data_IF_390655461114
#
_entry.id   IF_390655461114
#
_cell.length_a   1.000
_cell.length_b   1.000
_cell.length_c   1.000
_cell.angle_alpha   90.00
_cell.angle_beta   90.00
_cell.angle_gamma   90.00
#
_symmetry.space_group_name_H-M   'P 1'
#
loop_
_entity.id
_entity.type
_entity.pdbx_description
1 polymer ?
#
# COMPACT_ATOMS: atom_id res chain seq x y z
N UNK A 1 -22.92 -15.06 19.20
CA UNK A 1 -22.93 -14.83 17.92
C UNK A 1 -21.08 -14.06 18.07
N UNK A 2 -20.36 -15.02 17.98
CA UNK A 2 -18.98 -15.00 18.14
C UNK A 2 -18.32 -14.78 17.08
N UNK A 3 -18.58 -14.16 16.10
CA UNK A 3 -17.72 -13.56 14.44
C UNK A 3 -17.15 -12.37 14.87
N UNK A 4 -15.96 -12.35 15.10
CA UNK A 4 -15.04 -10.65 14.82
C UNK A 4 -15.92 -9.96 14.08
N UNK A 5 -15.65 -8.89 13.88
CA UNK A 5 -16.08 -7.67 12.73
C UNK A 5 -15.02 -7.62 11.58
N UNK A 6 -15.25 -7.50 10.79
CA UNK A 6 -14.72 -7.38 9.45
C UNK A 6 -13.60 -6.27 9.34
N UNK A 7 -13.86 -5.26 9.75
CA UNK A 7 -13.03 -3.86 10.13
C UNK A 7 -11.53 -4.71 10.70
N UNK A 8 -11.83 -5.40 11.63
CA UNK A 8 -10.36 -5.70 12.39
C UNK A 8 -9.61 -6.78 11.77
N UNK A 9 -10.02 -6.71 10.54
CA UNK A 9 -9.23 -7.49 9.49
C UNK A 9 -7.53 -5.92 9.30
N UNK A 10 -7.85 -5.25 8.74
CA UNK A 10 -7.23 -4.03 8.20
C UNK A 10 -6.77 -3.11 9.33
N UNK A 11 -8.03 -2.41 10.66
CA UNK A 11 -8.02 -1.63 11.06
C UNK A 11 -7.08 -1.84 12.19
N UNK A 12 -5.87 -1.40 12.56
CA UNK A 12 -5.27 -0.95 13.68
C UNK A 12 -6.19 -0.72 15.16
N UNK A 13 -6.45 -1.69 16.13
CA UNK A 13 -6.55 -1.46 17.21
C UNK A 13 -6.10 -0.05 18.29
N UNK A 14 -6.43 0.06 19.29
CA UNK A 14 -5.97 1.85 19.53
C UNK A 14 -4.70 1.40 20.80
N UNK A 15 -4.01 1.34 20.71
CA UNK A 15 -2.44 1.61 21.70
C UNK A 15 -1.77 0.28 20.94
N UNK A 16 -1.74 -0.48 19.57
CA UNK A 16 -0.78 -0.83 18.74
C UNK A 16 -0.27 -0.07 18.04
N UNK A 17 1.20 -0.70 17.42
CA UNK A 17 2.29 0.08 16.69
C UNK A 17 1.38 -1.53 15.12
N UNK A 18 1.79 -0.89 14.24
CA UNK A 18 1.99 -1.41 12.92
C UNK A 18 3.07 -1.98 12.91
N UNK A 19 4.00 -1.89 13.40
CA UNK A 19 4.89 -2.48 13.31
C UNK A 19 6.45 -2.35 14.55
N UNK A 20 6.25 -3.91 15.06
CA UNK A 20 7.18 -3.84 16.31
C UNK A 20 8.39 -4.68 15.67
N UNK A 21 9.61 -4.07 16.31
CA UNK A 21 10.68 -4.97 16.04
C UNK A 21 11.48 -5.79 16.84
N UNK A 22 11.87 -6.64 16.89
CA UNK A 22 12.51 -7.58 17.82
C UNK A 22 13.61 -8.40 17.33
N UNK A 23 14.73 -7.61 18.05
CA UNK A 23 16.04 -7.72 17.74
C UNK A 23 16.46 -9.99 18.52
N UNK A 24 17.02 -10.46 17.61
CA UNK A 24 17.01 -11.82 17.66
C UNK A 24 18.81 -12.36 18.32
N UNK A 25 18.64 -12.59 19.91
CA UNK A 25 20.09 -12.39 20.49
C UNK A 25 20.77 -13.90 20.53
N UNK A 26 19.94 -15.01 19.32
CA UNK A 26 20.35 -16.42 19.24
C UNK A 26 21.41 -16.16 18.30
N UNK A 27 21.10 -15.35 16.87
CA UNK A 27 21.77 -14.96 16.01
C UNK A 27 22.24 -13.64 16.17
N UNK A 28 23.45 -13.83 15.34
CA UNK A 28 24.11 -12.26 15.29
C UNK A 28 23.67 -11.51 13.66
N UNK A 29 23.41 -9.98 14.13
CA UNK A 29 22.53 -8.98 13.30
C UNK A 29 21.22 -9.73 11.91
N UNK A 30 20.79 -10.79 13.50
CA UNK A 30 18.70 -10.62 13.18
C UNK A 30 17.93 -9.83 13.73
N UNK A 31 16.88 -9.38 12.73
CA UNK A 31 15.48 -9.21 13.62
C UNK A 31 14.44 -9.60 13.40
N UNK A 32 13.46 -9.97 14.33
CA UNK A 32 11.82 -10.27 13.93
C UNK A 32 11.06 -8.78 13.73
N UNK A 33 10.51 -8.70 12.62
CA UNK A 33 9.52 -7.78 12.59
C UNK A 33 8.11 -8.36 12.72
N UNK A 34 7.22 -7.94 13.65
CA UNK A 34 5.46 -8.02 13.57
C UNK A 34 5.15 -6.98 13.42
N UNK A 35 4.15 -7.20 12.30
CA UNK A 35 3.44 -6.18 11.42
C UNK A 35 2.10 -6.60 11.47
N UNK A 36 1.57 -5.47 12.11
CA UNK A 36 -0.24 -6.07 12.50
C UNK A 36 -1.01 -5.64 11.35
N UNK A 37 -2.72 -5.90 10.97
CA UNK A 37 -3.22 -6.01 10.71
C UNK A 37 -2.72 -5.92 8.77
N UNK A 38 -1.96 -7.01 8.96
CA UNK A 38 -1.62 -7.40 7.22
C UNK A 38 -1.65 -9.03 7.30
N UNK A 39 -1.67 -9.37 5.41
CA UNK A 39 -1.67 -10.95 5.36
C UNK A 39 -0.67 -11.15 4.79
N UNK A 40 -0.47 -12.49 4.14
CA UNK A 40 0.46 -12.98 3.02
C UNK A 40 0.65 -11.98 1.77
N UNK A 41 -0.36 -11.07 1.41
CA UNK A 41 0.43 -10.22 0.12
C UNK A 41 1.51 -9.58 0.51
N UNK A 42 1.54 -8.58 1.41
CA UNK A 42 2.56 -7.60 2.02
C UNK A 42 3.67 -9.05 2.69
N UNK A 43 3.71 -9.92 3.08
CA UNK A 43 4.62 -10.79 3.74
C UNK A 43 5.19 -11.70 2.61
N UNK A 44 4.63 -12.09 1.73
CA UNK A 44 5.19 -12.10 0.30
C UNK A 44 5.97 -11.50 -0.16
N UNK A 45 5.19 -10.53 -0.84
CA UNK A 45 5.98 -9.35 -1.60
C UNK A 45 7.53 -9.26 -0.92
N UNK A 46 7.01 -8.59 0.19
CA UNK A 46 8.49 -8.43 1.00
C UNK A 46 9.89 -9.40 1.24
N UNK A 47 9.30 -10.61 1.43
CA UNK A 47 10.34 -11.49 1.18
C UNK A 47 10.96 -11.76 0.00
N UNK A 48 9.84 -11.76 -0.85
CA UNK A 48 10.95 -12.13 -2.13
C UNK A 48 11.82 -11.05 -2.25
N UNK A 49 11.11 -9.51 -2.28
CA UNK A 49 12.21 -8.44 -2.70
C UNK A 49 13.57 -8.28 -1.43
N UNK A 50 13.36 -9.18 -0.23
CA UNK A 50 14.40 -9.03 0.34
C UNK A 50 15.57 -10.22 0.12
N UNK A 51 15.24 -11.26 -0.44
CA UNK A 51 15.75 -12.13 -1.02
C UNK A 51 16.72 -11.91 -2.49
N UNK A 52 16.46 -10.78 -2.99
CA UNK A 52 16.83 -10.26 -4.26
C UNK A 52 18.21 -9.55 -3.66
N UNK A 53 18.60 -8.78 -2.54
CA UNK A 53 19.33 -8.33 -1.99
C UNK A 53 20.45 -9.03 -1.46
N UNK A 54 21.85 -9.26 -2.10
CA UNK A 54 22.81 -9.86 -1.83
C UNK A 54 23.22 -9.64 -0.13
N UNK A 55 22.83 -8.83 0.60
CA UNK A 55 23.56 -8.53 1.76
C UNK A 55 22.51 -9.17 2.91
N UNK A 56 21.23 -9.98 2.48
CA UNK A 56 20.59 -10.90 3.14
C UNK A 56 20.86 -12.04 3.42
N UNK A 57 20.93 -12.47 4.10
CA UNK A 57 21.44 -14.04 4.36
C UNK A 57 20.38 -14.53 4.20
N UNK A 58 19.13 -14.40 4.88
CA UNK A 58 17.87 -15.11 5.32
C UNK A 58 17.04 -14.19 5.47
N UNK A 59 15.60 -14.65 4.35
CA UNK A 59 14.11 -13.95 4.80
C UNK A 59 13.46 -15.19 4.74
N UNK A 60 12.54 -14.95 5.86
CA UNK A 60 11.58 -15.35 5.67
C UNK A 60 10.39 -14.93 6.44
N UNK A 61 8.95 -15.17 6.09
CA UNK A 61 8.13 -14.98 6.51
C UNK A 61 6.97 -15.95 7.42
N UNK A 62 6.05 -16.04 8.35
CA UNK A 62 4.82 -17.01 8.78
C UNK A 62 4.14 -15.53 9.35
N UNK A 63 2.86 -16.71 9.25
CA UNK A 63 1.22 -16.07 9.85
C UNK A 63 1.16 -17.06 10.99
N UNK A 64 1.48 -16.70 12.25
CA UNK A 64 1.40 -17.01 13.78
C UNK A 64 -0.31 -18.41 13.76
N UNK A 65 -0.82 -17.52 13.34
CA UNK A 65 -2.41 -18.13 13.46
C UNK A 65 -3.40 -17.46 12.32
N UNK A 66 -4.11 -18.58 11.44
CA UNK A 66 -5.08 -17.77 10.65
C UNK A 66 -6.35 -16.73 11.13
N UNK A 67 -6.23 -17.37 12.43
CA UNK A 67 -7.46 -15.75 13.20
C UNK A 67 -6.63 -14.65 13.83
N UNK A 68 -5.58 -14.66 13.18
CA UNK A 68 -4.31 -13.10 14.00
C UNK A 68 -4.10 -12.70 12.76
N UNK A 69 -4.56 -11.19 12.66
CA UNK A 69 -4.35 -10.62 10.86
C UNK A 69 -2.81 -10.08 11.69
N UNK A 70 -1.71 -10.90 11.96
CA UNK A 70 -0.57 -10.19 11.84
C UNK A 70 0.35 -11.15 11.04
N UNK A 71 1.61 -10.39 10.75
CA UNK A 71 2.84 -11.53 10.08
C UNK A 71 3.68 -11.13 11.06
N UNK A 72 5.36 -12.42 10.69
CA UNK A 72 6.39 -12.33 11.08
C UNK A 72 7.22 -12.68 10.26
N UNK A 73 8.16 -11.25 10.11
CA UNK A 73 9.06 -11.23 8.78
C UNK A 73 10.57 -11.42 9.95
N UNK A 74 11.12 -13.05 9.03
CA UNK A 74 12.58 -12.45 9.85
C UNK A 74 13.70 -12.76 8.86
N UNK A 75 14.33 -11.38 9.53
CA UNK A 75 15.49 -11.06 8.47
C UNK A 75 16.51 -11.22 9.15
N UNK A 76 17.76 -11.75 8.96
CA UNK A 76 19.57 -11.51 8.65
C UNK A 76 20.22 -11.21 7.97
N UNK A 77 20.92 -10.19 8.22
CA UNK A 77 21.84 -9.74 7.25
C UNK A 77 23.19 -10.06 7.14
N UNK A 78 24.53 -9.54 6.31
CA UNK A 78 25.85 -9.30 6.18
C UNK A 78 26.24 -8.69 7.63
N UNK A 79 27.34 -8.73 8.34
CA UNK A 79 28.15 -8.20 9.04
C UNK A 79 27.89 -6.52 8.79
N UNK A 80 27.85 -4.98 9.80
CA UNK A 80 27.38 -3.65 8.55
C UNK A 80 26.40 -3.51 7.88
N UNK A 81 25.48 -4.03 8.27
CA UNK A 81 24.15 -3.95 7.30
C UNK A 81 23.15 -4.41 8.24
N UNK A 82 22.43 -3.27 9.37
CA UNK A 82 21.57 -3.50 10.10
C UNK A 82 20.02 -4.21 9.28
N UNK A 83 19.35 -5.09 10.08
CA UNK A 83 18.19 -5.70 9.37
C UNK A 83 17.29 -4.74 8.83
N UNK A 84 16.77 -3.66 9.93
CA UNK A 84 15.84 -2.46 9.41
C UNK A 84 16.10 -1.73 8.44
N UNK A 85 17.01 -1.60 8.12
CA UNK A 85 17.83 -0.77 7.13
C UNK A 85 17.78 -2.07 5.82
N UNK A 86 17.96 -3.09 5.70
CA UNK A 86 17.47 -4.13 4.68
C UNK A 86 16.23 -3.97 4.46
N UNK A 87 15.34 -4.04 5.36
CA UNK A 87 13.81 -4.20 5.51
C UNK A 87 13.22 -2.55 4.57
N UNK A 88 14.09 -1.59 4.76
CA UNK A 88 13.30 0.10 4.25
C UNK A 88 13.93 -0.29 2.86
N UNK A 89 15.51 -0.58 2.54
CA UNK A 89 15.54 -0.43 1.15
C UNK A 89 14.95 -1.28 -0.05
N UNK A 90 14.26 -2.47 0.85
CA UNK A 90 13.58 -3.52 0.01
C UNK A 90 12.00 -2.97 -0.16
N UNK A 91 11.60 -2.22 0.79
CA UNK A 91 10.50 -1.45 0.75
C UNK A 91 10.16 -0.39 -0.41
N UNK A 92 11.62 0.58 -0.31
CA UNK A 92 11.61 1.62 -1.41
C UNK A 92 12.08 1.07 -3.08
N UNK A 93 12.41 -0.12 -2.90
CA UNK A 93 12.66 -0.75 -4.07
C UNK A 93 11.70 -1.54 -4.78
N UNK A 94 10.89 -1.72 -3.87
CA UNK A 94 9.38 -2.64 -4.39
C UNK A 94 8.40 -1.29 -4.76
N UNK A 95 8.21 -0.56 -4.11
CA UNK A 95 7.47 0.63 -4.46
C UNK A 95 7.80 1.25 -5.59
N UNK A 96 9.19 1.48 -6.14
CA UNK A 96 10.07 1.60 -7.19
C UNK A 96 9.46 0.77 -8.67
N UNK A 97 9.63 -0.32 -8.15
CA UNK A 97 9.28 -1.72 -9.28
C UNK A 97 7.41 -1.21 -9.61
N UNK A 98 6.60 -1.35 -8.63
CA UNK A 98 5.36 -1.22 -8.70
C UNK A 98 5.14 -0.02 -9.61
N UNK A 99 5.58 1.48 -8.95
CA UNK A 99 5.41 2.78 -9.95
C UNK A 99 6.01 2.40 -11.40
N UNK A 100 6.85 2.05 -11.84
CA UNK A 100 7.54 1.36 -12.93
C UNK A 100 6.44 1.00 -13.92
N UNK A 101 5.86 -0.64 -13.12
CA UNK A 101 4.74 -1.78 -13.79
C UNK A 101 3.34 -0.22 -14.03
N UNK A 102 2.90 0.25 -13.47
CA UNK A 102 2.18 1.25 -13.08
C UNK A 102 2.09 1.82 -14.55
N UNK A 103 3.27 2.95 -14.89
CA UNK A 103 3.18 3.46 -15.80
C UNK A 103 3.70 2.91 -16.70
N UNK A 104 4.05 1.75 -17.12
CA UNK A 104 3.99 0.99 -18.30
C UNK A 104 2.68 0.78 -18.54
N UNK A 105 2.22 0.15 -17.80
CA UNK A 105 0.75 -0.51 -17.81
C UNK A 105 -0.50 0.71 -18.39
N UNK A 106 0.17 1.77 -18.18
CA UNK A 106 -1.18 2.52 -18.20
C UNK A 106 -0.64 3.66 -19.61
N UNK A 107 0.58 3.47 -20.14
CA UNK A 107 1.14 3.80 -21.50
C UNK A 107 0.63 2.73 -22.50
N UNK A 108 0.52 1.46 -22.34
CA UNK A 108 0.09 0.37 -23.01
C UNK A 108 -1.19 0.40 -23.19
N UNK A 109 -2.00 1.02 -22.16
CA UNK A 109 -3.65 1.14 -22.31
C UNK A 109 -4.01 2.24 -22.87
N UNK A 110 -3.38 3.32 -23.00
CA UNK A 110 -3.22 4.60 -24.19
C UNK A 110 -3.18 3.99 -25.45
N UNK A 111 -2.36 3.33 -25.61
CA UNK A 111 -1.55 3.03 -27.04
C UNK A 111 -2.58 1.50 -27.56
N UNK A 112 -3.49 1.10 -26.85
CA UNK A 112 -4.11 0.20 -27.22
C UNK A 112 -5.76 0.74 -27.48
N UNK A 113 -5.93 1.80 -26.93
CA UNK A 113 -7.33 2.67 -26.97
C UNK A 113 -7.15 3.39 -28.11
N UNK A 114 -5.74 4.08 -28.46
CA UNK A 114 -5.80 4.61 -29.86
C UNK A 114 -5.44 4.24 -30.88
N UNK A 115 -5.32 2.76 -30.77
CA UNK A 115 -5.43 1.85 -32.21
C UNK A 115 -6.69 1.39 -32.28
N UNK A 116 -7.34 1.20 -31.74
CA UNK A 116 -8.54 0.79 -31.79
C UNK A 116 -9.68 1.81 -32.28
N UNK A 117 -9.06 3.44 -32.25
CA UNK A 117 -10.25 4.49 -32.81
C UNK A 117 -9.84 4.19 -34.26
N UNK A 118 -8.40 4.31 -34.65
CA UNK A 118 -7.69 4.37 -35.96
C UNK A 118 -8.29 3.30 -36.51
N UNK A 119 -8.53 2.19 -36.51
CA UNK A 119 -9.14 0.97 -37.04
C UNK A 119 -10.92 1.45 -37.39
N UNK A 120 -11.50 2.25 -36.53
CA UNK A 120 -13.00 2.77 -36.91
C UNK A 120 -13.02 4.01 -37.62
N UNK A 121 -12.35 3.79 -38.59
CA UNK A 121 -12.67 5.43 -39.78
C UNK A 121 -13.81 5.24 -40.00
N UNK A 122 -14.28 6.55 -40.21
CA UNK A 122 -15.53 6.71 -40.34
C UNK A 122 -16.78 6.59 -40.90
N UNK A 123 -17.28 5.63 -40.96
CA UNK A 123 -18.43 5.14 -42.10
C UNK A 123 -19.57 3.92 -41.77
N UNK A 124 -19.74 3.77 -40.25
CA UNK A 124 -21.05 3.35 -39.78
C UNK A 124 -21.58 4.15 -38.63
N UNK A 125 -22.72 4.31 -38.12
CA UNK A 125 -23.64 5.39 -37.28
C UNK A 125 -23.41 4.62 -35.49
N UNK A 126 -23.41 5.56 -35.11
CA UNK A 126 -23.24 5.53 -33.45
C UNK A 126 -24.50 4.86 -33.05
N UNK A 127 -24.87 4.02 -32.03
CA UNK A 127 -25.65 4.32 -31.18
C UNK A 127 -25.13 5.05 -29.90
N UNK A 128 -25.85 5.85 -29.26
CA UNK A 128 -25.27 6.79 -28.50
C UNK A 128 -25.29 6.27 -27.38
N UNK A 129 -24.28 5.53 -27.21
CA UNK A 129 -24.06 5.50 -25.24
C UNK A 129 -23.09 6.84 -24.61
N UNK A 130 -24.31 7.29 -23.16
CA UNK A 130 -24.01 8.15 -23.02
C UNK A 130 -22.50 8.42 -22.11
N UNK A 131 -21.61 8.93 -22.58
CA UNK A 131 -20.26 9.43 -21.52
C UNK A 131 -20.57 10.81 -21.38
N UNK A 132 -20.60 10.63 -20.01
CA UNK A 132 -20.68 11.90 -18.71
C UNK A 132 -19.40 12.19 -18.86
N UNK A 133 -19.21 13.82 -19.31
CA UNK A 133 -17.75 14.22 -19.38
C UNK A 133 -17.27 14.58 -18.03
N UNK A 134 -15.84 13.63 -17.79
CA UNK A 134 -15.05 14.09 -16.77
C UNK A 134 -14.43 15.52 -16.84
N UNK A 135 -14.95 16.33 -16.91
CA UNK A 135 -14.57 17.88 -17.22
C UNK A 135 -14.53 18.14 -15.31
N UNK A 136 -13.17 18.19 -14.90
CA UNK A 136 -12.64 19.51 -14.57
C UNK A 136 -13.40 20.28 -14.53
N UNK A 137 -14.06 20.99 -13.22
CA UNK A 137 -14.27 22.32 -12.73
C UNK A 137 -13.61 22.12 -10.98
N UNK A 138 -12.81 22.93 -10.96
CA UNK A 138 -12.91 24.40 -11.54
C UNK A 138 -13.88 25.13 -11.82
N UNK A 139 -14.82 25.15 -10.63
CA UNK A 139 -16.11 26.12 -10.41
C UNK A 139 -15.74 27.57 -10.08
N UNK A 140 -16.05 28.43 -11.19
CA UNK A 140 -16.57 29.91 -10.81
C UNK A 140 -18.21 29.98 -10.57
N UNK A 141 -18.45 30.06 -9.46
CA UNK A 141 -19.81 30.43 -9.31
C UNK A 141 -19.93 31.00 -7.74
N UNK A 142 -20.01 32.55 -7.82
CA UNK A 142 -20.23 33.09 -6.50
C UNK A 142 -21.83 32.83 -6.47
N UNK A 143 -22.48 32.66 -5.52
CA UNK A 143 -23.80 33.39 -4.51
C UNK A 143 -23.76 32.66 -3.54
N UNK A 144 -23.68 33.46 -2.12
CA UNK A 144 -24.50 33.66 -1.28
C UNK A 144 -24.57 33.19 0.12
N UNK A 145 -24.11 33.14 0.94
CA UNK A 145 -24.02 32.29 2.40
C UNK A 145 -25.04 32.88 3.33
N UNK A 146 -25.78 32.09 3.82
CA UNK A 146 -26.54 32.05 5.04
C UNK A 146 -25.74 31.54 6.33
N UNK A 147 -25.88 32.56 7.64
CA UNK A 147 -25.69 32.27 8.76
C UNK A 147 -24.85 31.53 9.36
N UNK A 148 -23.60 31.35 9.98
CA UNK A 148 -23.04 30.71 11.29
C UNK A 148 -24.58 30.08 12.46
N UNK A 149 -24.36 29.29 12.56
CA UNK A 149 -24.58 28.53 14.14
C UNK A 149 -24.44 27.41 14.44
N UNK A 150 -23.30 26.46 14.74
CA UNK A 150 -23.00 24.99 15.31
C UNK A 150 -21.57 25.27 15.10
N UNK A 151 -21.28 24.58 16.87
CA UNK A 151 -20.09 24.30 16.94
C UNK A 151 -18.80 23.16 16.86
N UNK A 152 -17.63 23.49 16.05
CA UNK A 152 -17.07 22.32 15.83
C UNK A 152 -16.37 21.75 16.62
N UNK A 153 -16.14 20.63 16.85
CA UNK A 153 -15.32 19.58 17.88
C UNK A 153 -14.05 19.95 18.00
N UNK A 154 -13.12 19.70 19.61
CA UNK A 154 -12.02 20.46 19.83
C UNK A 154 -11.08 19.77 18.87
N UNK A 155 -10.22 20.03 18.29
CA UNK A 155 -8.84 19.69 17.88
C UNK A 155 -7.58 19.17 19.03
N UNK A 156 -7.32 18.09 19.37
CA UNK A 156 -6.42 17.47 19.87
C UNK A 156 -5.36 18.02 19.33
N UNK A 157 -4.72 18.43 19.81
CA UNK A 157 -2.95 19.27 19.37
C UNK A 157 -2.23 17.90 19.83
N UNK A 158 -1.28 17.50 18.48
CA UNK A 158 -0.31 16.93 18.72
C UNK A 158 1.03 17.25 18.96
N UNK A 159 1.47 17.40 20.22
CA UNK A 159 2.58 17.77 20.26
C UNK A 159 3.89 16.40 20.23
N UNK A 160 4.96 16.78 19.59
CA UNK A 160 6.58 16.06 19.19
C UNK A 160 6.85 15.63 19.93
#
# INVERSE_FOLDING_TARGET
MNAPDRFELFVIPEGRKKVEMTIDNKIPNAATFCIEREDHTLGNMLRSQLLKDPRVLFAGYKVPHPLEHNFLIKVQTVPGVAPGQALKDATSELISEIGTLKNKFEMDVIRHRTFETDQRAPGSGMPAYDTEPVDTMSSVAAQQMPSADEPRPPQMDVDF
#
